data_IF_106388335302
#
_entry.id   IF_106388335302
#
_cell.length_a   1.000
_cell.length_b   1.000
_cell.length_c   1.000
_cell.angle_alpha   90.00
_cell.angle_beta   90.00
_cell.angle_gamma   90.00
#
_symmetry.space_group_name_H-M   'P 1'
#
loop_
_entity.id
_entity.type
_entity.pdbx_description
1 polymer ?
#
# COMPACT_ATOMS: atom_id res chain seq x y z
N UNK A 1 59.49 -72.45 66.89
CA UNK A 1 59.31 -71.39 65.89
C UNK A 1 59.98 -69.84 66.63
N UNK A 2 61.13 -69.22 66.10
CA UNK A 2 61.66 -68.36 66.60
C UNK A 2 60.64 -66.99 66.48
N UNK A 3 61.51 -65.76 67.15
CA UNK A 3 61.00 -64.39 66.91
C UNK A 3 61.45 -64.12 65.62
N UNK A 4 62.21 -64.53 65.23
CA UNK A 4 63.44 -63.87 63.99
C UNK A 4 62.84 -63.91 62.38
N UNK A 5 62.12 -65.29 62.64
CA UNK A 5 61.06 -65.62 61.54
C UNK A 5 59.96 -64.88 61.68
N UNK A 6 59.12 -64.57 62.76
CA UNK A 6 58.27 -63.88 62.87
C UNK A 6 58.13 -62.39 62.10
N UNK A 7 59.46 -61.93 62.78
CA UNK A 7 59.71 -60.24 62.11
C UNK A 7 59.96 -60.15 60.95
N UNK A 8 60.74 -61.29 60.38
CA UNK A 8 60.77 -61.48 58.63
C UNK A 8 59.52 -61.63 57.56
N UNK A 9 58.21 -62.03 58.63
CA UNK A 9 56.98 -62.16 57.84
C UNK A 9 56.67 -61.22 57.64
N UNK A 10 56.11 -60.36 58.83
CA UNK A 10 55.71 -58.96 59.27
C UNK A 10 56.48 -57.96 58.16
N UNK A 11 57.84 -58.07 58.47
CA UNK A 11 58.25 -57.04 57.35
C UNK A 11 58.13 -56.97 55.45
N UNK A 12 58.05 -58.32 55.06
CA UNK A 12 57.75 -58.73 53.81
C UNK A 12 56.27 -58.59 53.51
N UNK A 13 55.46 -58.26 54.82
CA UNK A 13 53.81 -58.18 54.78
C UNK A 13 53.46 -56.79 54.39
N UNK A 14 54.58 -55.69 54.96
CA UNK A 14 54.38 -54.13 54.72
C UNK A 14 54.91 -53.37 53.59
N UNK A 15 55.84 -53.97 53.10
CA UNK A 15 56.42 -53.47 51.53
C UNK A 15 55.95 -53.71 50.00
N UNK A 16 54.15 -54.37 50.22
CA UNK A 16 54.02 -54.35 49.32
C UNK A 16 52.54 -53.66 48.90
N UNK A 17 52.41 -52.56 49.28
CA UNK A 17 51.14 -51.75 48.70
C UNK A 17 52.01 -50.05 48.08
N UNK A 18 52.88 -50.03 48.11
CA UNK A 18 53.46 -48.30 47.50
C UNK A 18 53.35 -48.17 46.32
N UNK A 19 53.90 -48.81 45.19
CA UNK A 19 53.81 -49.38 43.86
C UNK A 19 52.47 -49.32 43.25
N UNK A 20 51.70 -50.28 43.36
CA UNK A 20 50.23 -49.91 42.79
C UNK A 20 49.40 -49.03 43.51
N UNK A 21 49.41 -48.39 44.77
CA UNK A 21 48.91 -47.45 44.81
C UNK A 21 48.86 -46.06 44.03
N UNK A 22 50.34 -45.94 43.56
CA UNK A 22 50.77 -44.77 42.66
C UNK A 22 50.14 -45.25 40.82
N UNK A 23 50.43 -46.25 40.52
CA UNK A 23 50.19 -46.79 39.42
C UNK A 23 48.34 -47.19 39.48
N UNK A 24 47.50 -47.45 40.15
CA UNK A 24 45.97 -47.03 40.47
C UNK A 24 45.75 -45.25 40.24
N UNK A 25 46.43 -44.75 41.21
CA UNK A 25 46.61 -43.20 40.96
C UNK A 25 46.40 -42.56 39.39
N UNK A 26 47.61 -43.19 38.53
CA UNK A 26 48.00 -42.50 37.71
C UNK A 26 46.88 -43.01 36.46
N UNK A 27 46.78 -44.38 36.80
CA UNK A 27 45.17 -44.86 35.68
C UNK A 27 43.84 -43.97 36.24
N UNK A 28 43.78 -43.24 37.48
CA UNK A 28 42.80 -43.16 37.58
C UNK A 28 42.85 -41.74 37.03
N UNK A 29 43.78 -41.10 37.15
CA UNK A 29 43.95 -39.99 36.48
C UNK A 29 43.93 -39.40 34.94
N UNK A 30 44.33 -40.25 34.49
CA UNK A 30 44.36 -40.90 32.97
C UNK A 30 43.08 -41.48 32.44
N UNK A 31 42.17 -42.30 33.10
CA UNK A 31 40.91 -42.19 32.73
C UNK A 31 39.87 -40.66 32.97
N UNK A 32 40.08 -40.08 34.25
CA UNK A 32 39.53 -38.96 34.79
C UNK A 32 39.89 -37.49 33.10
N UNK A 33 41.06 -37.28 33.22
CA UNK A 33 41.64 -36.87 31.66
C UNK A 33 40.64 -36.88 30.48
N UNK A 34 41.08 -38.05 30.23
CA UNK A 34 40.32 -38.97 29.02
C UNK A 34 38.99 -38.59 28.92
N UNK A 35 37.95 -38.72 30.04
CA UNK A 35 36.39 -38.44 30.28
C UNK A 35 36.24 -36.77 30.18
N UNK A 36 37.35 -36.29 30.51
CA UNK A 36 37.09 -34.45 30.46
C UNK A 36 37.25 -34.61 29.08
N UNK A 37 38.37 -34.48 28.40
CA UNK A 37 39.02 -34.63 26.85
C UNK A 37 37.82 -35.05 26.08
N UNK A 38 36.70 -35.89 26.49
CA UNK A 38 35.89 -36.93 25.54
C UNK A 38 34.73 -36.08 25.65
N UNK A 39 34.49 -35.33 26.87
CA UNK A 39 33.27 -34.53 27.25
C UNK A 39 33.43 -33.03 26.95
N UNK A 40 35.05 -32.21 26.73
CA UNK A 40 35.04 -31.11 26.21
C UNK A 40 35.34 -30.95 24.97
N UNK A 41 36.23 -31.98 24.14
CA UNK A 41 36.60 -31.80 22.66
C UNK A 41 35.30 -31.28 22.07
N UNK A 42 33.81 -32.42 21.64
CA UNK A 42 32.97 -31.92 21.23
C UNK A 42 32.90 -30.49 20.94
N UNK A 43 32.47 -29.95 22.43
CA UNK A 43 31.81 -28.35 22.34
C UNK A 43 33.15 -27.48 21.92
N UNK A 44 34.01 -28.05 22.08
CA UNK A 44 35.38 -26.83 22.19
C UNK A 44 35.25 -26.98 19.92
N UNK A 45 35.37 -27.92 19.79
CA UNK A 45 35.43 -28.10 17.92
C UNK A 45 34.00 -27.40 17.38
N UNK A 46 32.94 -27.63 18.50
CA UNK A 46 31.37 -26.80 17.57
C UNK A 46 31.66 -25.30 18.09
N UNK A 47 32.44 -25.45 19.17
CA UNK A 47 32.35 -23.27 19.53
C UNK A 47 33.74 -22.79 18.47
N UNK A 48 34.56 -24.10 17.88
CA UNK A 48 35.67 -23.34 16.86
C UNK A 48 34.92 -22.95 15.32
N UNK A 49 33.77 -24.12 14.95
CA UNK A 49 33.01 -23.92 13.67
C UNK A 49 31.94 -22.77 13.97
N UNK A 50 31.37 -22.63 14.59
CA UNK A 50 29.97 -21.79 14.90
C UNK A 50 29.58 -20.47 15.70
N UNK A 51 29.90 -19.19 15.16
CA UNK A 51 29.24 -18.23 15.94
C UNK A 51 28.65 -18.07 16.42
N UNK A 52 27.79 -17.97 17.41
CA UNK A 52 26.53 -17.83 18.29
C UNK A 52 26.02 -16.34 19.15
N UNK A 53 25.04 -16.13 19.16
CA UNK A 53 24.70 -15.02 20.08
C UNK A 53 23.45 -14.80 20.58
N UNK A 54 23.54 -14.22 21.70
CA UNK A 54 22.15 -14.87 22.91
C UNK A 54 21.60 -13.76 22.37
N UNK A 55 21.81 -12.13 21.83
CA UNK A 55 20.83 -11.03 21.63
C UNK A 55 20.27 -11.30 20.54
N UNK A 56 19.38 -12.57 19.96
CA UNK A 56 18.59 -12.26 18.79
C UNK A 56 17.19 -12.65 19.52
N UNK A 57 15.95 -11.94 18.31
CA UNK A 57 14.70 -11.76 18.49
C UNK A 57 13.69 -12.52 17.52
N UNK A 58 13.50 -13.30 17.43
CA UNK A 58 12.02 -13.41 15.96
C UNK A 58 11.43 -12.10 15.79
N UNK A 59 11.54 -11.62 14.43
CA UNK A 59 10.61 -10.51 14.26
C UNK A 59 9.46 -11.09 12.88
N UNK A 60 8.69 -10.34 12.90
CA UNK A 60 7.56 -10.45 11.99
C UNK A 60 7.10 -8.95 11.36
N UNK A 61 6.72 -9.07 10.31
CA UNK A 61 5.72 -7.69 9.90
C UNK A 61 4.49 -7.14 10.90
N UNK A 62 4.39 -6.73 11.84
CA UNK A 62 3.20 -6.25 12.30
C UNK A 62 3.07 -5.27 11.82
N UNK A 63 1.72 -5.20 10.92
CA UNK A 63 1.23 -3.98 10.60
C UNK A 63 -0.04 -3.22 11.11
N UNK A 64 0.21 -2.15 11.71
CA UNK A 64 -0.68 -1.26 12.38
C UNK A 64 -2.45 -1.48 11.11
N UNK A 65 -3.50 -2.15 11.95
CA UNK A 65 -4.37 -1.27 11.01
C UNK A 65 -5.44 -0.23 12.14
N UNK A 66 -5.51 1.20 11.19
CA UNK A 66 -5.91 2.01 11.01
C UNK A 66 -7.34 2.30 10.33
N UNK A 67 -7.96 3.00 11.04
CA UNK A 67 -9.81 3.46 10.30
C UNK A 67 -9.24 4.89 9.09
N UNK A 68 -9.61 4.71 8.18
CA UNK A 68 -9.25 5.54 7.26
C UNK A 68 -10.23 7.15 7.33
N UNK A 69 -11.28 6.71 7.69
CA UNK A 69 -12.63 7.35 7.93
C UNK A 69 -12.47 7.94 9.17
N UNK A 70 -13.28 8.66 10.08
CA UNK A 70 -13.57 9.24 10.74
C UNK A 70 -14.94 8.14 11.83
N UNK A 71 -15.33 8.08 13.03
CA UNK A 71 -16.67 7.59 13.56
C UNK A 71 -16.54 7.01 14.93
N UNK A 72 -17.51 6.75 15.28
CA UNK A 72 -17.69 5.48 16.71
C UNK A 72 -18.06 4.18 16.02
N UNK A 73 -17.30 3.14 16.43
CA UNK A 73 -17.02 1.69 16.52
C UNK A 73 -18.95 1.71 16.82
N UNK A 74 -19.42 0.90 16.17
CA UNK A 74 -20.71 0.55 16.14
C UNK A 74 -20.72 -1.50 16.41
N UNK A 75 -19.67 -1.93 15.79
CA UNK A 75 -20.16 -3.60 15.44
C UNK A 75 -18.45 -3.58 15.89
N UNK A 76 -18.01 -4.90 16.76
CA UNK A 76 -16.42 -5.72 16.46
C UNK A 76 -16.77 -7.23 16.03
N UNK A 77 -15.84 -7.56 15.52
CA UNK A 77 -16.06 -9.03 14.62
C UNK A 77 -15.15 -9.68 15.20
N UNK A 78 -13.78 -9.40 15.78
CA UNK A 78 -12.19 -9.71 16.05
C UNK A 78 -11.94 -9.67 17.41
N UNK A 79 -11.69 -10.74 18.63
CA UNK A 79 -10.98 -10.93 20.13
C UNK A 79 -9.78 -10.92 19.75
N UNK A 80 -8.81 -10.86 20.83
CA UNK A 80 -7.52 -10.91 21.23
C UNK A 80 -6.99 -12.46 20.87
N UNK A 81 -6.30 -12.06 20.03
CA UNK A 81 -5.45 -13.31 19.39
C UNK A 81 -5.88 -14.15 18.08
N UNK A 82 -7.05 -13.60 17.94
CA UNK A 82 -8.01 -14.39 16.81
C UNK A 82 -7.17 -14.36 15.46
N UNK A 83 -7.61 -15.53 14.71
CA UNK A 83 -7.03 -15.53 13.48
C UNK A 83 -7.28 -14.56 12.36
N UNK A 84 -7.10 -14.22 11.33
CA UNK A 84 -7.98 -13.66 10.38
C UNK A 84 -6.73 -13.64 9.10
N UNK A 85 -8.16 -13.82 7.96
CA UNK A 85 -7.54 -13.52 6.43
C UNK A 85 -7.97 -12.56 5.84
N UNK A 86 -7.01 -11.94 5.03
CA UNK A 86 -7.04 -10.94 4.22
C UNK A 86 -8.53 -10.71 3.79
N UNK A 87 -8.82 -9.36 3.97
CA UNK A 87 -10.78 -8.93 3.75
C UNK A 87 -11.44 -9.24 4.50
N UNK A 88 -11.10 -10.11 5.88
CA UNK A 88 -12.16 -10.43 6.69
C UNK A 88 -12.56 -9.10 7.50
N UNK A 89 -13.96 -8.82 7.88
CA UNK A 89 -14.06 -7.34 8.50
C UNK A 89 -13.79 -7.53 10.01
N UNK A 90 -13.17 -6.49 10.10
CA UNK A 90 -12.50 -6.46 11.78
C UNK A 90 -13.47 -5.56 12.56
N UNK A 91 -13.89 -4.76 12.30
CA UNK A 91 -14.69 -3.80 12.92
C UNK A 91 -15.82 -3.06 11.79
N UNK A 92 -16.75 -2.22 12.25
CA UNK A 92 -17.39 -1.56 11.77
C UNK A 92 -18.04 -0.03 12.51
N UNK A 93 -17.65 0.44 11.63
CA UNK A 93 -18.16 2.11 11.86
C UNK A 93 -19.89 2.81 11.68
N UNK A 94 -20.31 3.42 12.91
CA UNK A 94 -21.48 3.67 12.44
C UNK A 94 -21.68 4.70 10.86
N UNK A 95 -22.40 4.15 10.34
CA UNK A 95 -22.55 4.47 8.83
C UNK A 95 -23.64 5.00 8.47
N UNK A 96 -24.65 5.96 9.27
CA UNK A 96 -25.81 6.82 8.77
C UNK A 96 -25.44 7.90 8.30
N UNK A 97 -24.21 8.51 8.67
CA UNK A 97 -23.96 10.01 8.15
C UNK A 97 -23.44 9.88 6.49
N UNK A 98 -22.41 8.81 6.56
CA UNK A 98 -21.96 8.82 4.98
C UNK A 98 -22.67 7.92 4.67
N UNK A 99 -24.17 7.31 4.83
CA UNK A 99 -25.40 7.06 3.97
C UNK A 99 -26.22 8.27 3.42
N UNK A 100 -26.41 8.98 4.86
CA UNK A 100 -26.59 10.14 3.90
C UNK A 100 -25.77 11.19 3.31
N UNK A 101 -24.75 11.27 3.81
CA UNK A 101 -23.59 12.17 2.05
C UNK A 101 -23.66 11.28 0.88
N UNK A 102 -23.83 9.96 0.95
CA UNK A 102 -24.06 9.37 -0.19
C UNK A 102 -25.29 9.39 -0.98
N UNK A 103 -26.35 9.47 0.02
CA UNK A 103 -27.46 10.03 -0.71
C UNK A 103 -28.03 11.70 -1.45
N UNK A 104 -27.59 12.21 -0.46
CA UNK A 104 -27.17 14.04 -1.40
C UNK A 104 -26.19 14.18 -2.25
N UNK A 105 -25.23 13.36 -2.63
CA UNK A 105 -24.36 13.71 -4.01
C UNK A 105 -25.30 12.57 -4.81
N UNK A 106 -26.04 12.13 -4.56
CA UNK A 106 -26.66 11.00 -5.49
C UNK A 106 -27.81 12.09 -6.17
N UNK A 107 -28.28 12.78 -5.04
CA UNK A 107 -29.66 13.53 -5.73
C UNK A 107 -28.70 14.92 -6.22
N UNK A 108 -27.95 15.12 -5.79
CA UNK A 108 -27.17 16.58 -6.57
C UNK A 108 -26.76 15.90 -8.45
N UNK A 109 -25.83 14.76 -8.30
CA UNK A 109 -26.10 14.04 -9.54
C UNK A 109 -27.34 14.45 -10.47
N UNK A 110 -28.20 13.71 -10.21
CA UNK A 110 -29.32 13.57 -10.40
C UNK A 110 -29.99 14.86 -10.95
N UNK A 111 -30.16 16.08 -10.38
CA UNK A 111 -30.03 17.64 -10.71
C UNK A 111 -29.56 18.46 -11.84
N UNK A 112 -27.91 17.47 -11.54
CA UNK A 112 -27.03 17.96 -13.42
C UNK A 112 -27.98 17.58 -14.56
N UNK A 113 -28.01 16.26 -13.90
CA UNK A 113 -28.31 15.17 -14.99
C UNK A 113 -30.08 15.77 -15.66
N UNK A 114 -30.77 16.08 -14.61
CA UNK A 114 -32.50 16.81 -15.21
C UNK A 114 -31.58 18.14 -15.69
N UNK A 115 -30.80 18.86 -15.40
CA UNK A 115 -30.40 20.23 -16.22
C UNK A 115 -30.17 19.83 -17.64
N UNK A 116 -29.22 18.96 -17.88
CA UNK A 116 -28.57 18.44 -19.44
C UNK A 116 -30.34 18.10 -20.41
N UNK A 117 -31.20 17.35 -19.20
CA UNK A 117 -31.93 16.75 -20.49
C UNK A 117 -33.23 18.34 -21.16
N UNK A 118 -32.93 19.59 -19.81
CA UNK A 118 -33.95 20.65 -19.86
C UNK A 118 -33.16 21.18 -21.18
N UNK A 119 -31.73 21.59 -21.25
CA UNK A 119 -30.79 21.90 -22.38
C UNK A 119 -30.95 21.30 -23.40
N UNK A 120 -30.98 19.84 -23.64
CA UNK A 120 -31.44 19.25 -24.84
C UNK A 120 -32.72 19.22 -25.22
N UNK A 121 -33.81 19.32 -24.47
CA UNK A 121 -35.33 20.06 -25.22
C UNK A 121 -35.26 21.47 -25.43
N UNK A 122 -34.35 22.68 -25.14
CA UNK A 122 -34.24 23.87 -25.79
C UNK A 122 -32.89 24.01 -26.98
N UNK A 123 -32.27 22.85 -26.98
CA UNK A 123 -31.37 22.50 -28.40
C UNK A 123 -32.45 22.14 -29.38
N UNK A 124 -33.14 21.35 -29.02
CA UNK A 124 -34.67 20.59 -30.05
C UNK A 124 -34.99 22.06 -30.52
N UNK A 125 -35.76 22.78 -29.91
CA UNK A 125 -36.18 24.03 -30.72
C UNK A 125 -35.42 24.66 -31.05
N UNK A 126 -34.09 25.43 -30.59
CA UNK A 126 -33.16 26.09 -31.42
C UNK A 126 -33.15 25.38 -33.09
N UNK A 127 -33.09 23.99 -33.49
CA UNK A 127 -33.05 23.44 -34.41
C UNK A 127 -33.87 24.06 -35.28
N UNK A 128 -35.22 23.87 -34.67
CA UNK A 128 -36.54 23.79 -35.46
C UNK A 128 -36.43 25.34 -35.71
N UNK A 129 -36.04 26.23 -35.12
CA UNK A 129 -35.92 27.87 -35.58
C UNK A 129 -34.80 27.97 -36.19
N UNK A 130 -33.90 27.28 -36.41
CA UNK A 130 -32.96 27.28 -37.57
C UNK A 130 -33.02 26.83 -38.79
N UNK A 131 -34.35 25.57 -38.72
CA UNK A 131 -34.79 24.91 -40.13
C UNK A 131 -35.97 25.94 -40.87
N UNK A 132 -36.62 27.22 -39.86
CA UNK A 132 -37.09 27.84 -40.21
C UNK A 132 -36.77 29.17 -40.83
N UNK A 133 -35.90 29.49 -40.17
CA UNK A 133 -34.80 30.92 -40.92
C UNK A 133 -34.51 30.69 -42.32
N UNK A 134 -33.51 28.75 -42.41
CA UNK A 134 -33.14 28.31 -43.87
C UNK A 134 -34.11 28.43 -44.99
N UNK A 135 -35.37 28.09 -44.33
CA UNK A 135 -36.49 28.10 -45.08
C UNK A 135 -37.08 29.11 -46.31
N UNK A 136 -36.96 30.63 -44.79
CA UNK A 136 -37.53 31.76 -44.98
C UNK A 136 -36.13 31.71 -46.21
N UNK A 137 -34.84 31.74 -45.98
CA UNK A 137 -33.51 32.40 -46.67
C UNK A 137 -33.97 31.64 -47.88
N UNK A 138 -34.22 30.07 -48.18
CA UNK A 138 -34.54 29.39 -49.32
C UNK A 138 -35.71 30.24 -50.33
N UNK A 139 -37.02 30.55 -49.90
CA UNK A 139 -37.64 31.76 -50.35
C UNK A 139 -37.80 32.95 -50.67
N UNK A 140 -36.76 33.16 -50.31
CA UNK A 140 -35.71 34.82 -50.66
C UNK A 140 -34.74 34.44 -51.71
N UNK A 141 -34.30 34.10 -51.90
CA UNK A 141 -32.99 33.72 -52.62
C UNK A 141 -33.89 33.35 -53.90
N UNK A 142 -35.09 32.50 -53.53
CA UNK A 142 -35.69 32.03 -55.21
C UNK A 142 -36.75 33.09 -56.11
N UNK A 143 -36.94 34.32 -55.09
CA UNK A 143 -37.59 35.41 -55.43
C UNK A 143 -35.88 36.50 -56.13
N UNK A 144 -35.10 36.36 -55.47
CA UNK A 144 -34.20 37.44 -55.91
C UNK A 144 -33.78 36.82 -56.89
N UNK A 145 -33.76 35.40 -57.06
CA UNK A 145 -33.53 34.49 -58.63
C UNK A 145 -33.93 34.87 -60.12
N UNK A 146 -35.07 35.01 -59.53
CA UNK A 146 -36.34 35.47 -60.01
C UNK A 146 -36.04 36.79 -60.54
N UNK A 147 -36.13 37.56 -59.76
CA UNK A 147 -35.83 39.18 -59.93
C UNK A 147 -34.65 39.61 -60.93
N UNK A 148 -33.73 38.88 -60.84
CA UNK A 148 -32.49 39.26 -60.79
C UNK A 148 -32.59 39.14 -62.81
N UNK A 149 -32.99 37.64 -62.93
CA UNK A 149 -33.52 36.71 -64.18
C UNK A 149 -34.17 38.24 -65.12
N UNK A 150 -35.17 38.90 -64.35
CA UNK A 150 -36.19 39.66 -65.06
C UNK A 150 -35.08 41.08 -65.11
N UNK A 151 -34.38 41.98 -63.97
CA UNK A 151 -33.78 42.62 -64.54
C UNK A 151 -32.71 42.53 -65.73
N UNK A 152 -32.10 41.67 -65.97
CA UNK A 152 -31.17 41.13 -66.74
C UNK A 152 -31.94 41.19 -68.27
N UNK A 153 -33.08 40.58 -68.68
CA UNK A 153 -33.75 40.79 -69.74
C UNK A 153 -34.50 42.28 -70.13
N UNK A 154 -35.05 42.80 -68.92
CA UNK A 154 -34.80 44.53 -69.24
C UNK A 154 -34.35 45.04 -69.45
N UNK A 155 -32.54 44.95 -68.82
CA UNK A 155 -31.58 45.51 -69.27
C UNK A 155 -31.29 45.80 -70.91
N UNK A 156 -31.08 44.58 -71.31
CA UNK A 156 -31.11 44.28 -73.07
C UNK A 156 -32.26 44.99 -73.86
N UNK A 157 -33.52 44.84 -73.54
CA UNK A 157 -34.63 45.83 -73.89
C UNK A 157 -34.37 47.21 -73.87
N UNK A 158 -33.90 47.80 -72.72
CA UNK A 158 -33.92 49.28 -72.44
C UNK A 158 -32.48 49.57 -73.70
N UNK A 159 -31.56 48.38 -73.76
CA UNK A 159 -30.43 48.90 -74.49
C UNK A 159 -30.94 48.77 -75.87
N UNK A 160 -31.91 48.18 -76.20
CA UNK A 160 -32.54 48.61 -77.56
C UNK A 160 -33.75 49.65 -77.97
N UNK A 161 -34.36 50.39 -76.99
CA UNK A 161 -35.31 51.19 -77.36
C UNK A 161 -36.37 50.34 -76.99
N UNK A 162 -37.05 48.83 -76.80
CA UNK A 162 -37.91 48.31 -76.91
C UNK A 162 -39.29 48.42 -75.33
N UNK A 163 -38.46 49.02 -74.50
CA UNK A 163 -39.47 49.23 -73.48
C UNK A 163 -38.42 50.63 -72.48
N UNK A 164 -39.81 51.46 -71.82
CA UNK A 164 -39.18 52.59 -71.45
C UNK A 164 -38.04 52.35 -70.07
N UNK A 165 -37.28 53.53 -70.08
CA UNK A 165 -36.32 53.56 -68.91
C UNK A 165 -36.70 53.36 -67.38
N UNK A 166 -38.06 54.08 -67.44
CA UNK A 166 -39.30 54.24 -66.23
C UNK A 166 -39.56 53.01 -65.67
N UNK A 167 -39.99 51.89 -66.54
CA UNK A 167 -40.48 50.60 -66.12
C UNK A 167 -39.12 49.44 -65.82
N UNK A 168 -37.86 49.60 -66.73
CA UNK A 168 -36.61 49.73 -66.08
C UNK A 168 -36.40 49.52 -64.61
N UNK A 169 -36.40 50.78 -64.50
CA UNK A 169 -35.93 51.50 -63.37
C UNK A 169 -36.89 50.68 -61.86
N UNK A 170 -38.21 50.59 -62.37
CA UNK A 170 -39.32 49.73 -61.18
C UNK A 170 -38.55 48.07 -60.87
N UNK A 171 -38.39 47.85 -61.95
CA UNK A 171 -37.57 46.10 -62.26
C UNK A 171 -36.11 46.56 -61.58
N UNK A 172 -35.52 47.20 -61.79
CA UNK A 172 -34.19 47.50 -60.93
C UNK A 172 -34.62 47.42 -59.03
N UNK A 173 -35.28 48.36 -58.91
CA UNK A 173 -35.71 48.61 -57.72
C UNK A 173 -36.14 47.14 -57.34
N UNK A 174 -37.11 46.66 -57.99
CA UNK A 174 -37.32 45.23 -57.16
C UNK A 174 -36.22 43.94 -57.00
N UNK A 175 -35.30 43.87 -57.95
CA UNK A 175 -33.85 43.39 -57.70
C UNK A 175 -33.09 43.78 -56.45
N UNK A 176 -33.16 45.15 -56.19
CA UNK A 176 -32.65 45.90 -55.45
C UNK A 176 -33.02 45.00 -53.78
N UNK A 177 -34.41 45.55 -54.21
CA UNK A 177 -35.50 44.99 -52.84
C UNK A 177 -35.16 43.10 -52.24
N UNK A 178 -35.60 42.83 -53.44
CA UNK A 178 -35.41 41.26 -53.09
C UNK A 178 -33.75 40.80 -52.64
N UNK A 179 -32.54 41.45 -53.46
CA UNK A 179 -31.10 41.12 -52.68
C UNK A 179 -30.97 41.88 -51.05
N UNK A 180 -32.02 42.75 -51.09
CA UNK A 180 -31.52 43.51 -49.19
C UNK A 180 -32.47 42.18 -48.33
N UNK A 181 -33.79 42.23 -48.97
CA UNK A 181 -34.82 40.19 -47.94
C UNK A 181 -33.81 39.22 -47.69
N UNK A 182 -33.21 39.15 -49.14
CA UNK A 182 -32.38 38.35 -48.97
C UNK A 182 -31.44 38.12 -47.59
N UNK A 183 -30.19 39.61 -47.71
CA UNK A 183 -29.70 39.76 -47.03
C UNK A 183 -29.86 39.52 -45.11
N UNK A 184 -31.49 39.98 -45.47
CA UNK A 184 -31.73 40.48 -44.11
C UNK A 184 -32.15 38.59 -44.11
N UNK A 185 -32.67 37.88 -44.45
CA UNK A 185 -32.90 36.42 -44.20
C UNK A 185 -31.93 35.68 -44.05
N UNK A 186 -30.80 36.25 -44.60
CA UNK A 186 -29.25 35.31 -44.03
C UNK A 186 -28.53 36.00 -42.88
N UNK A 187 -29.36 37.24 -42.19
CA UNK A 187 -28.78 37.29 -40.73
C UNK A 187 -29.73 37.24 -40.12
N UNK A 188 -30.59 36.47 -40.73
CA UNK A 188 -31.85 35.64 -39.32
C UNK A 188 -31.02 33.93 -39.37
N UNK A 189 -30.94 33.65 -40.45
CA UNK A 189 -29.90 32.34 -40.48
C UNK A 189 -28.93 31.93 -39.42
N UNK A 190 -28.24 33.01 -39.35
CA UNK A 190 -27.06 33.56 -38.74
C UNK A 190 -27.29 33.82 -37.18
N UNK A 191 -28.16 34.45 -36.99
CA UNK A 191 -28.52 34.33 -35.64
C UNK A 191 -29.44 33.55 -34.40
N UNK A 192 -29.83 32.79 -35.46
CA UNK A 192 -30.32 31.07 -35.18
C UNK A 192 -29.40 30.12 -34.73
N UNK A 193 -28.30 30.51 -35.68
CA UNK A 193 -27.18 29.38 -35.53
C UNK A 193 -26.20 29.75 -34.63
N UNK A 194 -26.38 31.29 -34.00
CA UNK A 194 -25.10 31.93 -33.12
C UNK A 194 -26.09 31.08 -31.58
N UNK A 195 -27.48 31.22 -31.95
CA UNK A 195 -28.31 30.86 -30.95
C UNK A 195 -28.02 29.25 -30.16
N UNK A 196 -27.90 28.63 -31.32
CA UNK A 196 -27.64 27.31 -31.34
C UNK A 196 -26.39 26.79 -30.48
N UNK A 197 -25.81 27.39 -31.42
CA UNK A 197 -23.88 27.27 -30.24
C UNK A 197 -23.48 27.80 -28.88
N UNK A 198 -24.69 28.79 -28.60
CA UNK A 198 -24.38 29.47 -26.69
C UNK A 198 -25.33 27.75 -26.51
N UNK A 199 -26.55 27.84 -26.60
CA UNK A 199 -27.32 26.07 -26.13
C UNK A 199 -26.04 25.04 -26.14
N UNK A 200 -25.12 24.85 -26.99
CA UNK A 200 -24.54 23.76 -27.35
C UNK A 200 -23.37 23.85 -26.04
N UNK A 201 -22.47 25.30 -26.31
CA UNK A 201 -21.75 25.70 -25.08
C UNK A 201 -22.38 25.63 -23.45
N UNK A 202 -23.51 25.77 -23.23
CA UNK A 202 -24.50 25.58 -21.99
C UNK A 202 -24.52 24.09 -21.69
N UNK A 203 -24.96 23.41 -22.82
CA UNK A 203 -25.10 22.01 -22.45
C UNK A 203 -23.86 21.52 -22.29
N UNK A 204 -22.62 21.80 -22.83
CA UNK A 204 -21.28 21.49 -22.66
C UNK A 204 -20.61 21.97 -20.86
N UNK A 205 -21.03 22.50 -20.42
CA UNK A 205 -21.07 23.05 -19.60
C UNK A 205 -22.06 22.49 -18.37
N UNK A 206 -23.12 22.08 -18.56
CA UNK A 206 -23.59 21.26 -18.09
C UNK A 206 -22.96 19.74 -17.42
N UNK A 207 -23.02 19.15 -19.08
CA UNK A 207 -22.20 17.58 -18.88
C UNK A 207 -21.06 17.81 -17.72
N UNK A 208 -19.75 19.24 -17.52
CA UNK A 208 -18.94 18.81 -16.95
C UNK A 208 -18.95 18.89 -15.35
N UNK A 209 -20.72 19.81 -15.46
CA UNK A 209 -20.99 19.91 -13.81
C UNK A 209 -21.49 18.54 -13.66
N UNK A 210 -22.21 17.89 -14.73
CA UNK A 210 -22.65 16.43 -13.87
C UNK A 210 -21.65 15.29 -13.68
N UNK A 211 -20.66 15.55 -14.59
CA UNK A 211 -19.46 14.94 -14.39
C UNK A 211 -18.75 15.20 -12.96
N UNK A 212 -18.59 16.36 -12.34
CA UNK A 212 -17.94 16.80 -11.42
C UNK A 212 -18.83 16.09 -10.42
N UNK A 213 -20.39 16.51 -10.28
CA UNK A 213 -21.30 15.70 -9.49
C UNK A 213 -21.11 14.05 -9.31
N UNK A 214 -20.94 13.67 -10.15
CA UNK A 214 -20.11 11.92 -10.63
C UNK A 214 -19.38 11.67 -9.69
N UNK A 215 -18.38 12.58 -9.55
CA UNK A 215 -16.98 12.26 -9.03
C UNK A 215 -17.65 12.79 -7.66
N UNK A 216 -17.97 13.41 -6.95
CA UNK A 216 -18.45 13.72 -5.86
C UNK A 216 -19.29 12.17 -5.20
N UNK A 217 -20.22 11.90 -5.55
CA UNK A 217 -20.58 10.46 -5.41
C UNK A 217 -19.92 9.15 -5.45
N UNK A 218 -18.96 9.21 -6.35
CA UNK A 218 -17.65 7.95 -6.05
C UNK A 218 -17.07 8.18 -5.07
N UNK A 219 -16.98 9.51 -4.53
CA UNK A 219 -15.77 9.86 -3.06
C UNK A 219 -16.62 9.26 -1.83
N UNK A 220 -18.08 9.91 -1.91
CA UNK A 220 -18.99 9.71 -0.81
C UNK A 220 -19.32 8.03 -0.79
N UNK A 221 -19.44 7.31 -2.13
CA UNK A 221 -18.78 5.87 -1.73
C UNK A 221 -18.27 5.13 -1.11
N UNK A 222 -16.92 5.72 -1.35
CA UNK A 222 -15.77 5.62 -1.11
C UNK A 222 -15.36 5.55 0.28
N UNK A 223 -16.09 6.48 0.98
CA UNK A 223 -16.25 7.21 2.41
C UNK A 223 -17.02 6.04 2.72
N UNK A 224 -18.16 5.66 2.37
CA UNK A 224 -19.05 4.88 2.92
C UNK A 224 -18.71 3.75 3.38
N UNK A 225 -17.58 2.77 2.01
CA UNK A 225 -17.38 1.95 2.25
C UNK A 225 -15.92 1.70 3.18
N UNK A 226 -15.31 2.27 3.31
CA UNK A 226 -14.19 2.56 4.64
C UNK A 226 -14.88 2.61 6.05
N UNK A 227 -15.82 3.12 6.09
CA UNK A 227 -16.64 2.62 7.49
C UNK A 227 -16.62 0.94 7.85
N UNK A 228 -16.47 0.23 6.85
CA UNK A 228 -16.19 -1.67 7.29
C UNK A 228 -15.02 -1.84 6.77
N UNK A 229 -13.99 -2.07 7.95
CA UNK A 229 -12.50 -1.83 8.46
C UNK A 229 -12.26 -3.49 7.76
N UNK A 230 -11.50 -3.89 6.85
CA UNK A 230 -11.00 -5.12 6.92
C UNK A 230 -9.74 -5.25 6.77
N UNK A 231 -9.08 -6.95 7.46
CA UNK A 231 -8.05 -7.56 7.38
C UNK A 231 -7.02 -7.15 6.11
N UNK A 232 -6.11 -6.46 6.00
CA UNK A 232 -5.11 -6.07 4.53
C UNK A 232 -4.21 -7.00 4.09
N UNK A 233 -3.75 -7.91 5.01
CA UNK A 233 -3.00 -9.43 5.01
C UNK A 233 -3.67 -10.36 6.16
N UNK A 234 -3.49 -11.74 5.38
CA UNK A 234 -3.64 -12.68 6.42
C UNK A 234 -2.57 -12.24 7.92
N UNK A 235 -3.06 -12.88 8.86
CA UNK A 235 -2.34 -12.94 10.06
C UNK A 235 -2.97 -12.71 11.47
N UNK A 236 -2.42 -12.89 12.59
CA UNK A 236 -3.03 -13.06 13.96
C UNK A 236 -3.29 -11.58 14.88
N UNK A 237 -4.90 -11.49 15.45
CA UNK A 237 -4.54 -10.01 16.07
C UNK A 237 -3.90 -10.15 17.05
N UNK A 238 -2.62 -9.05 16.75
CA UNK A 238 -1.99 -9.15 18.56
C UNK A 238 -2.43 -8.25 19.56
N UNK A 239 -2.69 -6.69 19.57
CA UNK A 239 -3.05 -5.47 20.14
C UNK A 239 -4.51 -5.10 19.78
N UNK A 240 -5.32 -5.07 20.52
CA UNK A 240 -6.60 -4.71 19.92
C UNK A 240 -7.40 -3.72 21.22
N UNK A 241 -7.48 -2.70 20.48
CA UNK A 241 -7.97 -1.43 21.36
C UNK A 241 -9.21 -0.76 20.93
N UNK A 242 -9.66 -1.63 19.54
CA UNK A 242 -11.21 -1.85 19.21
C UNK A 242 -12.52 -2.32 20.45
N UNK A 243 -13.13 -1.29 20.88
CA UNK A 243 -14.43 -1.42 21.65
C UNK A 243 -15.57 -0.60 21.18
N UNK A 244 -16.95 -1.13 20.99
CA UNK A 244 -18.00 -0.38 20.81
C UNK A 244 -18.40 0.53 21.79
N UNK A 245 -18.85 1.75 20.62
CA UNK A 245 -18.94 3.21 21.07
C UNK A 245 -17.89 4.22 21.60
N UNK A 246 -16.78 3.19 20.77
CA UNK A 246 -15.24 4.35 20.92
C UNK A 246 -15.59 4.97 19.30
N UNK A 247 -14.98 6.15 19.97
CA UNK A 247 -14.69 6.76 18.64
C UNK A 247 -13.23 7.07 18.29
N UNK A 248 -13.49 7.12 16.65
CA UNK A 248 -11.70 6.73 16.18
C UNK A 248 -11.68 7.74 15.31
N UNK A 249 -10.39 8.30 14.95
CA UNK A 249 -9.68 8.93 13.81
C UNK A 249 -9.03 8.88 12.71
N UNK A 250 -9.05 9.18 11.73
CA UNK A 250 -8.33 8.91 10.40
C UNK A 250 -6.89 8.60 11.00
N UNK A 251 -6.66 7.61 10.74
CA UNK A 251 -4.65 6.97 10.63
C UNK A 251 -4.44 6.53 12.30
N UNK A 252 -5.39 7.06 13.35
CA UNK A 252 -5.35 6.28 14.12
C UNK A 252 -5.25 4.78 14.02
N UNK A 253 -3.74 4.53 14.73
CA UNK A 253 -3.50 2.57 14.89
C UNK A 253 -4.91 2.30 16.10
N UNK A 254 -5.55 1.17 15.57
CA UNK A 254 -6.74 0.59 16.69
C UNK A 254 -6.24 -0.69 16.45
N UNK A 255 -5.42 -1.64 16.05
CA UNK A 255 -5.14 -2.66 15.96
C UNK A 255 -3.46 -3.31 15.54
N UNK A 256 -3.19 -4.15 15.50
CA UNK A 256 -2.29 -4.57 15.89
C UNK A 256 -1.75 -6.09 15.19
N UNK A 257 -1.84 -6.14 13.87
CA UNK A 257 -2.09 -7.17 12.98
C UNK A 257 -0.76 -8.01 12.83
N UNK A 258 -0.36 -9.02 13.59
CA UNK A 258 1.09 -9.93 12.97
C UNK A 258 0.73 -11.12 11.58
N UNK A 259 1.67 -10.52 10.75
CA UNK A 259 1.76 -11.37 9.82
C UNK A 259 1.77 -12.52 10.28
N UNK A 260 1.14 -13.66 9.40
CA UNK A 260 1.93 -15.28 9.65
C UNK A 260 2.51 -15.47 8.42
N UNK A 261 3.27 -14.51 7.33
CA UNK A 261 3.59 -15.41 6.25
C UNK A 261 5.23 -15.38 6.26
N UNK A 262 5.90 -14.38 7.12
CA UNK A 262 6.69 -14.03 7.09
C UNK A 262 7.33 -13.87 8.55
N UNK A 263 8.13 -14.79 9.40
CA UNK A 263 9.37 -14.71 10.86
C UNK A 263 10.67 -14.69 10.30
N UNK A 264 10.94 -13.80 10.88
CA UNK A 264 13.07 -13.93 10.40
C UNK A 264 13.23 -13.78 11.72
N UNK A 265 14.79 -14.28 12.02
CA UNK A 265 15.69 -13.82 13.29
C UNK A 265 16.66 -12.60 13.29
N UNK A 266 16.21 -10.99 13.76
CA UNK A 266 17.38 -10.63 14.02
C UNK A 266 18.49 -10.85 15.07
N UNK A 267 19.50 -11.17 14.80
CA UNK A 267 20.39 -11.58 15.75
C UNK A 267 21.65 -10.80 15.88
N UNK A 268 21.80 -9.89 16.65
CA UNK A 268 22.93 -8.95 16.90
C UNK A 268 24.35 -9.67 17.51
N UNK A 269 25.33 -9.86 16.51
CA UNK A 269 26.72 -10.63 16.74
C UNK A 269 27.54 -9.36 16.75
N UNK A 270 28.36 -9.65 17.43
CA UNK A 270 29.40 -8.79 18.09
C UNK A 270 30.15 -8.29 17.10
N UNK A 271 30.68 -7.13 16.44
CA UNK A 271 31.84 -6.46 15.51
C UNK A 271 32.75 -7.97 15.36
N UNK A 272 33.64 -8.19 16.26
CA UNK A 272 34.43 -9.08 16.02
C UNK A 272 34.44 -11.14 15.46
N UNK A 273 32.97 -11.21 15.48
CA UNK A 273 32.36 -12.31 14.76
C UNK A 273 31.81 -12.03 13.61
N UNK A 274 32.01 -10.97 12.91
CA UNK A 274 31.45 -10.71 11.69
C UNK A 274 32.48 -11.18 10.97
N UNK A 275 33.67 -10.98 10.52
CA UNK A 275 34.78 -11.68 9.65
C UNK A 275 35.11 -13.18 9.52
N UNK A 276 33.86 -13.68 9.93
CA UNK A 276 33.11 -15.11 10.03
C UNK A 276 32.05 -15.27 9.66
N UNK A 277 30.96 -13.96 9.02
CA UNK A 277 29.77 -14.63 9.05
C UNK A 277 29.63 -14.32 7.77
N UNK A 278 29.12 -14.79 6.59
CA UNK A 278 28.75 -14.49 5.25
C UNK A 278 27.37 -15.04 4.70
N UNK A 279 26.81 -14.08 3.75
CA UNK A 279 25.33 -14.48 3.47
C UNK A 279 25.54 -15.62 2.54
N UNK A 280 24.42 -16.72 3.25
CA UNK A 280 24.12 -17.95 2.56
C UNK A 280 24.25 -19.33 3.42
N UNK A 281 24.94 -18.65 4.57
CA UNK A 281 25.82 -19.63 5.88
C UNK A 281 24.48 -20.03 6.38
N UNK A 282 24.35 -21.22 6.47
CA UNK A 282 23.35 -21.75 7.27
C UNK A 282 23.39 -22.15 8.95
N UNK A 283 22.35 -21.38 9.25
CA UNK A 283 22.46 -21.29 10.86
C UNK A 283 21.52 -22.09 12.08
N UNK A 284 21.91 -22.77 13.06
CA UNK A 284 21.00 -23.69 14.04
C UNK A 284 20.59 -22.73 14.56
N UNK A 285 18.92 -22.60 14.48
CA UNK A 285 18.35 -21.62 15.85
C UNK A 285 17.81 -22.63 16.92
N UNK A 286 18.02 -22.32 18.19
CA UNK A 286 17.29 -22.93 19.39
C UNK A 286 16.14 -21.83 19.97
N UNK A 287 14.85 -21.88 19.99
CA UNK A 287 14.18 -21.18 20.89
C UNK A 287 14.12 -21.24 21.97
N UNK A 288 14.24 -20.66 23.20
CA UNK A 288 14.56 -20.63 24.87
C UNK A 288 12.89 -20.96 24.94
N UNK A 289 11.99 -20.91 24.49
CA UNK A 289 10.42 -21.27 24.68
C UNK A 289 9.96 -22.60 24.00
N UNK A 290 10.90 -23.12 23.16
CA UNK A 290 10.63 -24.30 22.86
C UNK A 290 11.89 -25.54 22.69
N UNK A 291 12.54 -25.85 23.59
CA UNK A 291 13.83 -26.14 23.72
C UNK A 291 13.92 -27.78 22.89
N UNK A 292 13.09 -28.47 22.72
CA UNK A 292 13.40 -29.57 21.63
C UNK A 292 13.30 -29.76 20.07
N UNK A 293 12.60 -27.86 19.63
CA UNK A 293 12.09 -27.38 18.33
C UNK A 293 13.61 -27.11 17.25
N UNK A 294 13.52 -28.25 16.73
CA UNK A 294 15.37 -27.53 15.66
C UNK A 294 14.67 -27.25 14.63
N UNK A 295 14.86 -25.77 14.89
CA UNK A 295 14.96 -24.64 13.58
C UNK A 295 15.95 -24.70 12.42
N UNK A 296 15.73 -24.69 11.64
CA UNK A 296 17.07 -23.77 10.43
C UNK A 296 16.50 -23.10 9.85
N UNK A 297 17.75 -22.24 9.66
CA UNK A 297 17.29 -20.84 8.64
C UNK A 297 19.30 -20.69 7.86
N UNK A 298 18.98 -19.67 7.25
CA UNK A 298 20.27 -18.93 6.46
C UNK A 298 20.40 -17.44 6.72
N UNK A 299 21.52 -17.43 6.55
CA UNK A 299 21.59 -15.92 7.02
C UNK A 299 21.36 -15.23 5.86
N UNK A 300 20.43 -14.14 5.66
CA UNK A 300 19.87 -13.48 4.29
C UNK A 300 20.80 -12.74 4.25
N UNK A 301 20.89 -11.57 4.98
CA UNK A 301 21.53 -10.46 5.16
C UNK A 301 21.69 -9.51 6.55
N UNK A 302 23.27 -8.68 6.11
CA UNK A 302 23.84 -8.65 7.18
C UNK A 302 23.82 -6.76 7.01
N UNK A 303 23.49 -5.88 7.97
CA UNK A 303 22.76 -4.66 8.11
C UNK A 303 23.89 -3.83 8.12
N UNK A 304 24.14 -2.85 7.21
CA UNK A 304 25.66 -2.05 6.43
C UNK A 304 25.94 -0.92 7.99
N UNK A 305 25.57 -0.84 8.84
CA UNK A 305 25.83 -0.65 10.02
C UNK A 305 25.70 -0.68 11.40
N UNK A 306 25.98 -0.37 12.71
CA UNK A 306 25.62 -0.90 13.73
C UNK A 306 24.71 -0.36 14.33
N UNK A 307 23.69 -0.82 15.50
CA UNK A 307 22.92 -0.52 16.03
C UNK A 307 22.67 0.75 16.64
N UNK A 308 24.34 1.28 17.39
CA UNK A 308 24.51 2.44 17.59
C UNK A 308 24.28 4.08 16.43
N UNK A 309 24.53 3.66 15.14
CA UNK A 309 24.62 3.99 14.20
C UNK A 309 23.75 4.43 13.45
N UNK A 310 22.44 4.03 13.95
CA UNK A 310 20.82 4.58 13.33
C UNK A 310 20.10 4.48 14.34
N UNK A 311 20.04 4.82 15.56
CA UNK A 311 19.48 4.72 17.18
C UNK A 311 19.41 6.42 17.10
N UNK A 312 18.19 6.73 17.05
CA UNK A 312 17.92 8.55 17.31
C UNK A 312 18.49 9.08 18.76
N UNK A 313 18.78 8.42 19.65
CA UNK A 313 20.06 9.22 20.28
C UNK A 313 21.21 8.01 20.48
N UNK A 314 22.41 8.63 20.20
CA UNK A 314 24.02 8.06 20.13
C UNK A 314 23.94 7.91 21.65
N UNK A 315 24.42 6.95 22.77
CA UNK A 315 25.11 6.97 23.48
C UNK A 315 26.02 7.62 23.46
N UNK A 316 26.52 9.07 24.01
CA UNK A 316 27.05 9.52 24.18
C UNK A 316 27.90 9.98 25.71
N UNK A 317 29.29 9.27 26.69
CA UNK A 317 29.60 9.14 27.41
C UNK A 317 29.80 10.74 27.70
N UNK A 318 28.23 10.70 28.77
CA UNK A 318 28.66 12.36 29.74
C UNK A 318 29.71 12.89 30.22
N UNK A 319 31.01 11.76 30.27
CA UNK A 319 32.17 11.78 31.40
C UNK A 319 33.10 12.07 30.31
N UNK A 320 33.23 12.22 28.81
CA UNK A 320 34.37 12.63 28.67
C UNK A 320 35.55 12.27 27.96
N UNK A 321 35.42 10.46 28.77
CA UNK A 321 36.12 9.37 28.79
C UNK A 321 35.80 8.90 27.50
N UNK A 322 36.51 8.19 26.53
CA UNK A 322 36.39 7.44 25.60
C UNK A 322 36.57 5.59 26.14
N UNK A 323 35.47 5.37 26.17
CA UNK A 323 35.52 3.74 26.43
C UNK A 323 35.59 2.87 25.10
N UNK A 324 36.06 2.38 24.94
CA UNK A 324 35.92 1.35 23.41
C UNK A 324 34.74 0.44 23.69
N UNK A 325 33.67 0.37 23.53
CA UNK A 325 32.44 -0.83 23.51
C UNK A 325 32.81 -1.43 22.37
N UNK A 326 32.59 -3.05 22.46
CA UNK A 326 32.15 -3.90 21.20
C UNK A 326 30.83 -3.28 20.90
N UNK A 327 30.82 -2.59 19.73
CA UNK A 327 29.66 -3.11 18.71
C UNK A 327 29.02 -4.33 18.86
N UNK A 328 27.80 -3.81 18.36
CA UNK A 328 26.94 -5.34 17.79
C UNK A 328 25.86 -4.58 16.41
N UNK A 329 26.00 -5.98 15.21
CA UNK A 329 25.40 -5.39 14.18
C UNK A 329 24.46 -6.61 14.41
N UNK A 330 23.53 -6.13 13.84
CA UNK A 330 22.20 -6.97 13.34
C UNK A 330 22.60 -7.94 11.83
N UNK A 331 22.21 -9.15 12.24
CA UNK A 331 22.15 -9.84 10.97
C UNK A 331 20.62 -10.38 10.89
N UNK A 332 20.23 -10.54 10.02
CA UNK A 332 19.00 -11.15 9.60
C UNK A 332 19.03 -12.38 8.95
N UNK A 333 18.78 -13.12 9.55
CA UNK A 333 18.67 -14.67 9.14
C UNK A 333 16.97 -15.32 8.86
N UNK A 334 17.17 -15.73 7.75
CA UNK A 334 15.76 -16.28 7.55
C UNK A 334 15.20 -17.51 7.86
N UNK A 335 14.25 -17.97 8.20
CA UNK A 335 13.66 -18.96 8.89
C UNK A 335 13.44 -20.44 7.39
N UNK A 336 14.36 -21.28 7.64
CA UNK A 336 13.63 -22.59 7.13
C UNK A 336 12.56 -22.93 7.16
N UNK A 337 11.65 -23.53 6.62
CA UNK A 337 10.15 -24.55 7.06
C UNK A 337 9.26 -23.59 7.50
N UNK A 338 8.71 -24.51 8.66
CA UNK A 338 7.23 -24.03 9.05
C UNK A 338 7.89 -23.48 10.77
N UNK A 339 7.54 -22.22 10.44
CA UNK A 339 7.92 -21.66 12.04
C UNK A 339 6.64 -21.05 13.09
N UNK A 340 5.56 -22.21 12.10
CA UNK A 340 3.92 -21.70 12.84
C UNK A 340 3.72 -21.45 14.47
N UNK A 341 4.68 -21.41 15.23
CA UNK A 341 4.61 -21.57 16.93
C UNK A 341 5.43 -20.85 17.37
N UNK A 342 6.23 -19.93 16.48
CA UNK A 342 7.05 -18.75 17.07
C UNK A 342 6.65 -17.44 16.90
N UNK A 343 6.30 -16.86 17.86
CA UNK A 343 5.92 -15.59 17.27
C UNK A 343 6.75 -14.31 17.76
N UNK A 344 6.77 -13.23 16.71
CA UNK A 344 7.90 -12.06 17.36
C UNK A 344 7.59 -11.49 18.18
N UNK A 345 8.90 -11.31 19.27
CA UNK A 345 9.34 -10.87 20.05
C UNK A 345 10.25 -12.23 21.16
N UNK A 346 10.07 -13.64 20.67
CA UNK A 346 10.53 -14.52 21.28
C UNK A 346 12.14 -14.31 21.31
N UNK A 347 12.93 -14.73 22.67
CA UNK A 347 14.39 -14.42 22.11
C UNK A 347 14.95 -16.17 21.76
N UNK A 348 15.68 -16.38 20.95
CA UNK A 348 16.16 -17.30 20.37
C UNK A 348 17.90 -17.16 20.33
N UNK A 349 18.95 -17.99 20.10
CA UNK A 349 19.95 -18.42 20.05
C UNK A 349 20.49 -18.90 18.90
N UNK A 350 20.75 -18.46 17.68
CA UNK A 350 21.39 -18.43 16.52
C UNK A 350 22.67 -19.03 16.60
N UNK A 351 22.92 -20.18 15.95
CA UNK A 351 24.89 -20.56 15.49
C UNK A 351 24.73 -20.96 14.29
N UNK A 352 25.93 -19.67 13.86
CA UNK A 352 25.81 -19.59 12.56
C UNK A 352 26.98 -20.31 11.97
N UNK A 353 26.69 -21.32 11.39
CA UNK A 353 28.32 -22.49 10.64
C UNK A 353 28.83 -21.29 9.67
N UNK A 354 30.73 -21.25 10.51
CA UNK A 354 31.21 -20.53 9.92
C UNK A 354 32.10 -21.46 9.26
N UNK A 355 32.36 -22.33 9.27
CA UNK A 355 33.62 -23.30 8.19
C UNK A 355 32.72 -24.88 8.30
#
# INVERSE_FOLDING_TARGET
>A
MNAEEYDKKLKKQAERPAKNKKLVMYAVLTAVTALVLIHYTPKLVYAMHHESTDNAFVKGDVVPVSAQVKGRIAKVYIEDNMQVKKGDVLFELENQDYTIALNRAKEELAAAQAQIAAIDASSAQAEQSVRQAQSMLGKAQTEKAFADKEQQRYARLVSENLVSKNFYDGVRAKADETTAQTNAAEATVMMALASMKTIEANRKAAEFKAAAALQTVKAAELDLERTIIRAPRNGRIGQNNVKAGRYVQPGQAVISLVGSDKLWIEANFKETQLNHIRIGQPVEIKADAYPDMKINGRVESIQPGTGSAFSLLPAENATGNFVKVVQRVPVKIAIDGDAGMLVPGLSVVPSVKVK
#
